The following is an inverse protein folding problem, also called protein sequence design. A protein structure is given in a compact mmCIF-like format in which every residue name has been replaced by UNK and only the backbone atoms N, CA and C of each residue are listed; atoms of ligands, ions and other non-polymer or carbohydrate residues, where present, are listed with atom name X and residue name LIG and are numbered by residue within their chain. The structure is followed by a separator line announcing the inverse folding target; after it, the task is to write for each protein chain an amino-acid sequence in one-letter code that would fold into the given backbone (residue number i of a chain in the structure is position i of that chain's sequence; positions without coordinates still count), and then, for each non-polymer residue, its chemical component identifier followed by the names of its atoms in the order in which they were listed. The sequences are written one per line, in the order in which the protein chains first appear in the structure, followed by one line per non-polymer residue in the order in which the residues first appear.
data_IF_784434400406
#
_entry.id   IF_784434400406
#
_cell.length_a   1.000
_cell.length_b   1.000
_cell.length_c   1.000
_cell.angle_alpha   90.00
_cell.angle_beta   90.00
_cell.angle_gamma   90.00
#
_symmetry.space_group_name_H-M   'P 1'
#
loop_
_entity.id
_entity.type
_entity.pdbx_description
1 polymer ?
#
# COMPACT_ATOMS: atom_id res chain seq x y z
N UNK A 1 6.67 26.83 20.04
CA UNK A 1 8.23 26.03 20.50
C UNK A 1 8.10 24.76 20.27
N UNK A 2 6.94 23.96 19.66
CA UNK A 2 6.97 22.54 19.83
C UNK A 2 6.83 21.80 17.99
N UNK A 3 7.03 22.58 17.21
CA UNK A 3 7.15 21.90 16.00
C UNK A 3 7.99 21.24 15.96
N UNK A 4 9.45 21.74 16.15
CA UNK A 4 10.80 21.04 15.50
C UNK A 4 10.86 19.51 16.32
N UNK A 5 10.54 19.44 17.22
CA UNK A 5 10.44 18.07 18.33
C UNK A 5 9.54 17.16 17.42
N UNK A 6 8.47 17.99 17.13
CA UNK A 6 7.51 16.62 16.62
C UNK A 6 7.55 16.62 14.93
N UNK A 7 8.68 16.83 14.12
CA UNK A 7 9.32 17.14 12.79
C UNK A 7 10.28 16.47 13.24
N UNK A 8 11.12 16.39 13.95
CA UNK A 8 12.15 15.36 14.10
C UNK A 8 11.80 13.85 14.48
N UNK A 9 10.68 14.13 14.93
CA UNK A 9 10.11 12.52 15.73
C UNK A 9 9.82 11.88 14.47
N UNK A 10 8.90 12.83 13.72
CA UNK A 10 8.11 12.24 12.18
C UNK A 10 9.29 11.67 11.52
N UNK A 11 10.20 12.28 11.13
CA UNK A 11 11.09 12.40 10.41
C UNK A 11 11.63 11.00 10.58
N UNK A 12 12.27 10.53 11.91
CA UNK A 12 12.97 9.79 12.58
C UNK A 12 11.91 8.02 12.74
N UNK A 13 10.80 8.78 12.90
CA UNK A 13 9.53 6.98 12.46
C UNK A 13 9.59 7.30 10.92
N UNK A 14 9.27 7.71 10.03
CA UNK A 14 9.20 7.62 8.44
C UNK A 14 10.90 7.49 7.90
N UNK A 15 12.09 7.36 8.43
CA UNK A 15 12.87 7.21 8.41
C UNK A 15 13.13 5.53 8.55
N UNK A 16 12.92 5.02 9.75
CA UNK A 16 12.70 3.46 10.20
C UNK A 16 11.64 2.71 9.24
N UNK A 17 10.93 2.96 9.04
CA UNK A 17 9.49 2.75 8.28
C UNK A 17 10.15 2.51 6.43
N UNK A 18 10.71 3.73 5.92
CA UNK A 18 11.51 3.37 4.48
C UNK A 18 12.58 1.98 5.00
N UNK A 19 13.53 2.33 5.62
CA UNK A 19 14.46 1.83 5.73
C UNK A 19 14.61 0.19 6.54
N UNK A 20 13.54 0.32 7.14
CA UNK A 20 12.95 -1.31 7.57
C UNK A 20 12.78 -2.08 6.60
N UNK A 21 13.84 -3.21 6.78
CA UNK A 21 13.52 -3.88 5.57
C UNK A 21 12.93 -5.47 6.97
N UNK A 22 11.50 -5.79 6.43
CA UNK A 22 10.95 -6.33 7.29
C UNK A 22 11.54 -8.15 6.89
N UNK A 23 12.11 -8.46 8.23
CA UNK A 23 12.37 -9.67 8.37
C UNK A 23 11.52 -10.80 7.96
N UNK A 24 11.43 -11.41 7.14
CA UNK A 24 10.71 -12.20 6.81
C UNK A 24 10.75 -13.55 6.94
N UNK A 25 10.09 -14.26 7.21
CA UNK A 25 10.05 -16.06 7.63
C UNK A 25 10.25 -16.69 6.47
N UNK A 26 11.50 -17.39 6.16
CA UNK A 26 11.46 -17.87 4.97
C UNK A 26 10.45 -19.07 5.28
N UNK A 27 10.78 -19.94 6.29
CA UNK A 27 10.23 -20.89 6.98
C UNK A 27 8.90 -21.39 6.63
N UNK A 28 8.18 -20.13 7.07
CA UNK A 28 7.00 -19.94 6.43
C UNK A 28 6.22 -20.19 5.14
N UNK A 29 7.20 -18.73 4.38
CA UNK A 29 6.88 -19.11 2.95
C UNK A 29 7.55 -20.52 2.21
N UNK A 30 8.25 -20.87 2.79
CA UNK A 30 8.74 -21.85 1.86
C UNK A 30 7.96 -23.18 2.33
N UNK A 31 6.95 -23.23 3.42
CA UNK A 31 5.79 -24.29 3.42
C UNK A 31 4.31 -23.83 3.10
N UNK A 32 3.57 -22.31 2.19
CA UNK A 32 2.98 -22.19 2.24
C UNK A 32 3.31 -22.48 0.62
N UNK A 33 4.36 -22.26 -0.34
CA UNK A 33 4.73 -22.81 -1.56
C UNK A 33 5.09 -24.08 -1.84
N UNK A 34 5.04 -24.86 -0.69
CA UNK A 34 5.53 -26.26 -1.08
C UNK A 34 4.17 -26.76 -0.58
N UNK A 35 3.38 -26.03 -0.07
CA UNK A 35 1.67 -26.35 0.28
C UNK A 35 0.43 -25.79 -0.87
N UNK A 36 1.09 -24.88 -1.49
CA UNK A 36 0.02 -23.85 -2.42
C UNK A 36 -0.61 -24.83 -3.75
N UNK A 37 -0.83 -26.07 -3.98
CA UNK A 37 -1.48 -26.85 -4.70
C UNK A 37 -3.24 -26.95 -4.35
N UNK A 38 -3.26 -27.10 -3.18
CA UNK A 38 -4.94 -27.43 -2.71
C UNK A 38 -5.82 -26.24 -2.58
N UNK A 39 -5.73 -24.99 -2.49
CA UNK A 39 -6.54 -24.02 -2.49
C UNK A 39 -7.23 -23.00 -3.38
N UNK A 40 -6.99 -23.29 -4.96
CA UNK A 40 -7.40 -22.63 -5.99
C UNK A 40 -8.77 -21.82 -5.63
N UNK A 41 -9.12 -21.81 -5.04
CA UNK A 41 -10.95 -21.71 -4.93
C UNK A 41 -11.38 -20.51 -4.44
N UNK A 42 -10.64 -19.02 -3.90
CA UNK A 42 -10.42 -18.15 -3.16
C UNK A 42 -10.70 -16.33 -4.43
N UNK A 43 -10.43 -16.83 -5.69
CA UNK A 43 -10.16 -16.05 -6.15
C UNK A 43 -10.91 -15.33 -7.47
N UNK A 44 -12.36 -15.45 -6.97
CA UNK A 44 -13.59 -15.26 -8.22
C UNK A 44 -14.32 -14.10 -8.12
N UNK A 45 -14.57 -14.06 -6.52
CA UNK A 45 -15.15 -13.00 -6.11
C UNK A 45 -14.69 -11.17 -5.70
N UNK A 46 -14.07 -10.99 -6.66
CA UNK A 46 -13.63 -9.40 -6.68
C UNK A 46 -13.15 -8.64 -8.10
N UNK A 47 -14.30 -9.16 -8.99
CA UNK A 47 -14.12 -8.50 -10.64
C UNK A 47 -15.09 -8.01 -11.02
N UNK A 48 -16.37 -7.76 -10.15
CA UNK A 48 -17.52 -6.86 -10.63
C UNK A 48 -17.85 -5.73 -9.54
N UNK A 49 -16.76 -4.43 -9.59
CA UNK A 49 -17.12 -3.57 -8.40
C UNK A 49 -16.73 -2.05 -9.29
N UNK A 50 -16.03 -1.98 -10.34
CA UNK A 50 -15.42 -1.04 -10.92
C UNK A 50 -15.42 -0.35 -12.12
N UNK A 51 -16.50 -0.54 -12.28
CA UNK A 51 -16.54 -0.07 -14.18
C UNK A 51 -17.64 1.52 -13.54
N UNK A 52 -18.24 1.50 -12.57
CA UNK A 52 -18.74 2.93 -12.25
C UNK A 52 -18.69 4.06 -12.22
N UNK A 53 -17.61 3.86 -11.93
CA UNK A 53 -16.86 5.42 -10.99
C UNK A 53 -15.75 6.09 -11.74
N UNK A 54 -15.41 5.52 -13.08
CA UNK A 54 -14.54 6.61 -13.34
C UNK A 54 -15.24 7.51 -15.21
N UNK A 55 -15.70 8.13 -14.41
CA UNK A 55 -16.28 9.19 -15.26
C UNK A 55 -16.39 10.34 -14.75
N UNK A 56 -16.01 11.12 -13.98
CA UNK A 56 -15.59 12.49 -13.57
C UNK A 56 -14.68 12.97 -12.96
N UNK A 57 -13.55 14.07 -13.35
CA UNK A 57 -12.57 14.87 -12.70
C UNK A 57 -11.27 14.05 -12.58
N UNK A 58 -10.47 14.17 -13.52
CA UNK A 58 -8.62 14.56 -13.84
C UNK A 58 -8.68 15.67 -14.50
N UNK A 59 -9.23 16.11 -15.20
CA UNK A 59 -8.82 17.13 -15.82
C UNK A 59 -9.04 18.94 -15.27
N UNK A 60 -9.84 18.69 -14.14
CA UNK A 60 -10.08 19.69 -13.08
C UNK A 60 -9.14 19.97 -12.57
N UNK A 61 -8.24 19.03 -11.58
CA UNK A 61 -7.62 19.39 -10.99
C UNK A 61 -5.73 19.93 -11.38
N UNK A 62 -5.94 19.76 -12.72
CA UNK A 62 -4.35 20.22 -13.54
C UNK A 62 -4.59 21.76 -13.37
N UNK A 63 -5.78 22.04 -13.52
CA UNK A 63 -5.66 24.01 -13.54
C UNK A 63 -5.81 24.69 -12.30
N UNK A 64 -6.24 24.45 -11.67
CA UNK A 64 -6.27 24.67 -10.42
C UNK A 64 -4.45 25.03 -9.90
N UNK A 65 -3.68 24.51 -10.40
CA UNK A 65 -2.17 24.38 -9.77
C UNK A 65 -1.34 25.30 -10.91
N UNK A 66 -1.80 25.54 -11.75
CA UNK A 66 -1.23 26.31 -12.92
C UNK A 66 -1.73 28.07 -12.45
N UNK A 67 -2.40 28.06 -11.75
CA UNK A 67 -3.18 29.95 -11.76
C UNK A 67 -2.01 30.57 -10.59
#
# INVERSE_FOLDING_TARGET
MGRGRAKAKQTKVARELKYSVPTTDFDSLQRELAGGSTNSHRSSVRSDQTSDREGHSREDDYDDWRR
#
